data_IF_528617921391
#
_entry.id   IF_528617921391
#
_cell.length_a   1.000
_cell.length_b   1.000
_cell.length_c   1.000
_cell.angle_alpha   90.00
_cell.angle_beta   90.00
_cell.angle_gamma   90.00
#
_symmetry.space_group_name_H-M   'P 1'
#
loop_
_entity.id
_entity.type
_entity.pdbx_description
1 polymer ?
#
# COMPACT_ATOMS: atom_id res chain seq x y z
N UNK A 1 -21.24 -0.33 -12.15
CA UNK A 1 -20.52 0.33 -11.21
C UNK A 1 -20.66 1.74 -10.87
N UNK A 2 -20.79 1.41 -9.30
CA UNK A 2 -21.43 1.84 -8.24
C UNK A 2 -20.01 2.59 -7.65
N UNK A 3 -19.41 3.78 -7.36
CA UNK A 3 -19.08 4.04 -6.32
C UNK A 3 -19.36 4.76 -5.30
N UNK A 4 -19.38 4.00 -3.86
CA UNK A 4 -20.26 4.51 -2.56
C UNK A 4 -20.21 5.94 -2.32
N UNK A 5 -21.00 6.70 -2.19
CA UNK A 5 -21.64 7.86 -2.03
C UNK A 5 -21.04 8.70 -0.71
N UNK A 6 -20.48 10.25 -0.75
CA UNK A 6 -19.41 11.31 -0.01
C UNK A 6 -20.37 10.87 1.43
N UNK A 7 -20.10 10.47 2.49
CA UNK A 7 -19.93 10.67 3.75
C UNK A 7 -18.85 10.61 4.37
N UNK A 8 -18.52 11.93 4.58
CA UNK A 8 -17.30 12.39 5.98
C UNK A 8 -15.59 11.36 5.99
N UNK A 9 -15.42 10.94 4.83
CA UNK A 9 -14.41 9.59 4.84
C UNK A 9 -12.99 10.59 4.00
N UNK A 10 -12.38 10.77 4.56
CA UNK A 10 -11.04 11.46 3.99
C UNK A 10 -9.80 11.03 3.09
N UNK A 11 -10.82 10.13 1.86
CA UNK A 11 -10.37 9.06 0.78
C UNK A 11 -10.70 9.77 -0.49
N UNK A 12 -9.58 9.16 -1.31
CA UNK A 12 -10.27 8.95 -3.07
C UNK A 12 -9.86 8.04 -3.41
N UNK A 13 -10.71 7.17 -4.47
CA UNK A 13 -10.27 6.11 -4.87
C UNK A 13 -10.79 5.96 -6.62
N UNK A 14 -9.65 5.12 -7.23
CA UNK A 14 -9.58 5.16 -8.66
C UNK A 14 -10.07 3.54 -8.88
N UNK A 15 -10.76 2.96 -9.54
CA UNK A 15 -10.83 1.22 -10.44
C UNK A 15 -10.59 1.55 -11.46
N UNK A 16 -9.34 0.99 -12.04
CA UNK A 16 -9.09 0.71 -13.46
C UNK A 16 -8.91 -0.59 -13.91
N UNK A 17 -9.07 -1.25 -15.00
CA UNK A 17 -8.39 -2.32 -15.82
C UNK A 17 -7.81 -2.60 -16.37
N UNK A 18 -7.01 -3.64 -16.49
CA UNK A 18 -5.82 -3.69 -17.67
C UNK A 18 -5.39 -5.01 -17.64
N UNK A 19 -5.49 -5.48 -18.71
CA UNK A 19 -5.03 -6.83 -19.48
C UNK A 19 -6.27 -7.88 -18.50
N UNK A 20 -7.57 -7.67 -18.64
CA UNK A 20 -8.08 -8.38 -17.85
C UNK A 20 -8.70 -8.36 -16.10
N UNK A 21 -7.16 -7.97 -15.65
CA UNK A 21 -7.09 -7.70 -14.27
C UNK A 21 -7.48 -6.07 -13.55
N UNK A 22 -8.30 -6.66 -12.36
CA UNK A 22 -8.83 -5.06 -11.92
C UNK A 22 -7.97 -4.43 -10.75
N UNK A 23 -7.63 -3.52 -10.35
CA UNK A 23 -7.02 -2.36 -9.83
C UNK A 23 -7.60 -1.11 -8.94
N UNK A 24 -7.42 -1.27 -8.20
CA UNK A 24 -8.10 0.16 -6.81
C UNK A 24 -6.68 0.62 -6.59
N UNK A 25 -6.63 2.00 -6.87
CA UNK A 25 -5.42 2.94 -6.23
C UNK A 25 -6.27 3.66 -5.53
N UNK A 26 -6.05 3.99 -4.24
CA UNK A 26 -6.55 4.63 -3.16
C UNK A 26 -5.66 5.75 -2.51
N UNK A 27 -6.23 6.99 -1.91
CA UNK A 27 -5.64 8.10 -1.26
C UNK A 27 -6.16 8.11 -0.09
N UNK A 28 -5.51 7.88 0.94
CA UNK A 28 -6.29 8.45 2.60
C UNK A 28 -5.40 8.92 3.05
N UNK A 29 -6.23 9.61 3.78
CA UNK A 29 -5.80 10.55 4.84
C UNK A 29 -6.25 9.84 6.17
N UNK A 30 -4.57 9.56 6.91
CA UNK A 30 -4.90 9.22 8.68
C UNK A 30 -4.96 10.11 9.23
N UNK A 31 -5.54 10.23 10.10
CA UNK A 31 -5.31 11.12 11.52
C UNK A 31 -5.17 10.43 12.93
N UNK A 32 -4.76 9.29 13.10
CA UNK A 32 -3.99 8.27 14.03
C UNK A 32 -2.81 9.07 14.44
N UNK A 33 -2.41 9.17 15.09
CA UNK A 33 -0.71 9.72 15.91
C UNK A 33 -0.69 11.03 15.16
N UNK A 34 -1.14 12.22 15.19
CA UNK A 34 -0.37 13.73 15.76
C UNK A 34 -0.08 14.12 14.46
N UNK A 35 -0.25 13.46 13.23
CA UNK A 35 0.17 13.98 11.97
C UNK A 35 -0.40 13.63 10.87
N UNK A 36 -1.39 14.39 9.93
CA UNK A 36 -2.08 13.99 8.33
C UNK A 36 -1.09 13.13 7.80
N UNK A 37 -0.84 11.48 7.92
CA UNK A 37 -0.34 10.71 7.17
C UNK A 37 -0.92 10.31 5.85
N UNK A 38 -0.58 11.04 4.66
CA UNK A 38 -0.99 10.73 3.32
C UNK A 38 -0.59 9.17 2.87
N UNK A 39 -1.10 8.20 2.56
CA UNK A 39 -1.51 7.04 2.11
C UNK A 39 -1.83 6.55 0.85
N UNK A 40 -0.92 5.96 0.03
CA UNK A 40 -1.40 5.61 -1.28
C UNK A 40 -1.37 4.64 -1.41
N UNK A 41 -2.71 3.98 -1.31
CA UNK A 41 -2.13 2.50 -1.67
C UNK A 41 -3.17 1.90 -3.18
N UNK A 42 -2.45 0.78 -3.37
CA UNK A 42 -2.77 0.34 -4.69
C UNK A 42 -3.14 -1.28 -4.47
N UNK A 43 -4.51 -1.50 -4.91
CA UNK A 43 -5.01 -2.97 -4.89
C UNK A 43 -5.06 -3.87 -6.20
N UNK A 44 -4.08 -5.14 -6.04
CA UNK A 44 -4.45 -5.87 -7.38
C UNK A 44 -4.63 -7.37 -7.19
N UNK A 45 -4.54 -7.70 -8.06
CA UNK A 45 -4.08 -9.53 -8.45
C UNK A 45 -3.12 -9.49 -9.06
N UNK A 46 -1.48 -9.91 -8.40
CA UNK A 46 -0.40 -10.24 -9.57
C UNK A 46 -0.57 -11.49 -9.99
N UNK A 47 -0.14 -11.59 -11.39
CA UNK A 47 0.31 -12.85 -11.81
C UNK A 47 1.09 -13.92 -10.81
N UNK A 48 1.92 -13.05 -10.15
CA UNK A 48 3.17 -13.60 -9.27
C UNK A 48 3.25 -12.22 -7.86
N UNK A 49 3.02 -13.11 -6.71
CA UNK A 49 3.02 -12.15 -5.61
C UNK A 49 4.16 -11.15 -5.11
N UNK A 50 5.15 -12.63 -5.23
CA UNK A 50 6.98 -12.57 -5.17
C UNK A 50 7.80 -11.23 -5.53
N UNK A 51 7.10 -11.58 -7.27
CA UNK A 51 8.13 -11.30 -8.32
C UNK A 51 7.95 -9.72 -8.17
N UNK A 52 6.66 -8.87 -7.92
CA UNK A 52 5.81 -7.90 -8.01
C UNK A 52 6.27 -7.38 -6.89
N UNK A 53 6.47 -8.14 -5.43
CA UNK A 53 7.00 -7.31 -4.65
C UNK A 53 8.45 -6.40 -4.84
N UNK A 54 9.10 -7.59 -4.86
CA UNK A 54 10.73 -7.70 -5.28
C UNK A 54 10.73 -6.25 -6.48
N UNK A 55 10.09 -6.35 -7.23
CA UNK A 55 9.81 -5.50 -9.07
C UNK A 55 9.32 -3.92 -7.94
N UNK A 56 8.69 -3.72 -7.38
CA UNK A 56 8.30 -2.53 -7.18
C UNK A 56 9.48 -2.22 -5.71
N UNK A 57 9.77 -2.64 -4.84
CA UNK A 57 10.81 -2.27 -4.18
C UNK A 57 12.60 -1.96 -4.90
N UNK A 58 12.74 -2.65 -5.82
CA UNK A 58 13.80 -2.67 -6.96
C UNK A 58 13.56 -1.28 -7.73
N UNK A 59 12.34 -0.65 -7.95
CA UNK A 59 12.06 0.49 -8.76
C UNK A 59 12.19 1.84 -7.58
N UNK A 60 11.72 2.07 -6.61
CA UNK A 60 12.24 2.89 -5.26
C UNK A 60 13.24 2.43 -4.80
N UNK A 61 14.31 1.80 -4.94
CA UNK A 61 15.23 1.29 -4.01
C UNK A 61 15.26 1.52 -2.89
N UNK A 62 14.08 0.41 -2.37
CA UNK A 62 13.87 0.52 -0.72
C UNK A 62 14.73 -0.51 -0.22
N UNK A 63 14.72 -0.44 0.83
CA UNK A 63 15.33 -1.03 2.12
C UNK A 63 14.77 -1.93 2.90
N UNK A 64 14.96 -3.18 2.76
CA UNK A 64 13.64 -3.69 3.90
C UNK A 64 13.98 -2.94 5.80
N UNK A 65 12.69 -3.27 5.93
CA UNK A 65 12.51 -2.26 7.94
C UNK A 65 12.02 -3.21 8.89
N UNK A 66 10.70 -4.09 8.11
CA UNK A 66 9.62 -4.80 8.67
C UNK A 66 9.74 -5.96 8.03
N UNK A 67 9.38 -7.58 8.45
CA UNK A 67 8.78 -8.38 7.81
C UNK A 67 8.23 -9.07 8.88
N UNK A 68 6.81 -9.22 9.26
CA UNK A 68 6.09 -9.80 10.33
C UNK A 68 4.95 -10.44 9.76
N UNK A 69 4.32 -11.49 10.48
CA UNK A 69 3.08 -12.30 9.83
C UNK A 69 2.17 -12.41 11.95
N UNK A 70 1.24 -11.52 11.49
CA UNK A 70 0.11 -11.48 12.56
C UNK A 70 -1.10 -11.80 12.29
N UNK A 71 -1.69 -12.80 12.70
CA UNK A 71 -3.18 -13.01 12.26
C UNK A 71 -3.46 -13.57 10.79
N UNK A 72 -2.47 -14.12 10.27
CA UNK A 72 -2.90 -14.59 8.79
C UNK A 72 -2.56 -13.94 7.59
N UNK A 73 -2.13 -12.47 8.35
CA UNK A 73 -1.70 -11.68 7.20
C UNK A 73 -0.10 -11.08 6.79
N UNK A 74 0.34 -11.07 6.32
CA UNK A 74 1.98 -10.66 6.25
C UNK A 74 2.13 -9.30 6.25
N UNK A 75 2.95 -8.43 7.32
CA UNK A 75 3.18 -6.95 6.34
C UNK A 75 4.51 -6.91 6.19
N UNK A 76 4.96 -6.72 5.06
CA UNK A 76 6.37 -6.50 4.63
C UNK A 76 6.35 -4.70 4.57
N UNK A 77 7.42 -4.31 5.27
CA UNK A 77 7.89 -2.61 5.15
C UNK A 77 9.30 -2.45 4.68
N UNK A 78 8.96 -1.37 4.08
CA UNK A 78 10.45 -1.25 3.26
C UNK A 78 10.93 0.42 3.61
N UNK A 79 11.98 0.95 3.75
CA UNK A 79 11.80 2.71 3.45
C UNK A 79 12.44 2.96 2.44
N UNK A 80 12.34 3.98 1.83
CA UNK A 80 13.16 4.83 1.09
C UNK A 80 12.81 5.83 0.72
N UNK A 81 14.04 6.99 0.12
CA UNK A 81 13.65 8.10 0.23
C UNK A 81 13.69 8.61 -1.42
N UNK A 82 12.98 9.89 -1.55
CA UNK A 82 12.08 10.73 -2.42
C UNK A 82 12.70 12.29 -2.21
N UNK A 83 13.00 12.79 -3.24
CA UNK A 83 12.76 14.31 -3.38
C UNK A 83 13.26 14.93 -1.71
N UNK A 84 13.52 13.90 -0.70
CA UNK A 84 14.82 14.43 0.49
C UNK A 84 13.77 13.91 1.39
N UNK A 85 12.55 12.91 1.53
CA UNK A 85 11.11 13.13 1.94
C UNK A 85 11.86 11.35 2.17
N UNK A 86 11.58 11.04 3.05
CA UNK A 86 11.77 8.97 3.74
C UNK A 86 10.21 8.90 4.19
N UNK A 87 10.15 7.99 3.18
CA UNK A 87 8.68 6.94 2.75
C UNK A 87 9.03 5.59 2.97
N UNK A 88 7.90 5.05 3.51
CA UNK A 88 7.67 3.66 3.61
C UNK A 88 7.17 2.67 2.65
N UNK A 89 7.48 2.10 1.79
CA UNK A 89 6.59 0.91 0.96
C UNK A 89 6.47 -0.06 1.92
N UNK A 90 4.98 -0.20 2.07
CA UNK A 90 4.19 -0.97 3.24
C UNK A 90 3.63 -2.18 1.99
N UNK A 91 3.95 -3.54 2.24
CA UNK A 91 2.67 -4.72 1.75
C UNK A 91 2.05 -5.28 2.26
N UNK A 92 0.59 -5.88 2.22
CA UNK A 92 -0.50 -6.52 2.91
C UNK A 92 -0.41 -7.67 2.23
N UNK A 93 -0.23 -8.96 2.70
CA UNK A 93 -0.91 -10.01 1.95
C UNK A 93 -2.13 -10.91 2.67
N UNK A 94 -2.94 -11.24 2.27
CA UNK A 94 -3.88 -12.08 3.44
C UNK A 94 -3.86 -13.30 2.91
N UNK A 95 -2.50 -14.40 3.53
CA UNK A 95 -2.06 -15.38 3.06
C UNK A 95 -3.47 -16.41 3.36
N UNK A 96 -4.28 -16.77 4.90
CA UNK A 96 -4.99 -16.94 5.15
C UNK A 96 -6.48 -17.40 4.39
N UNK A 97 -6.91 -15.78 3.43
CA UNK A 97 -8.19 -15.54 3.20
C UNK A 97 -8.29 -16.19 1.45
N UNK A 98 -7.05 -16.96 0.96
CA UNK A 98 -6.73 -17.29 0.06
C UNK A 98 -7.10 -16.33 -1.38
N UNK A 99 -6.92 -15.20 -1.42
CA UNK A 99 -6.89 -14.28 -1.96
C UNK A 99 -5.77 -13.66 -2.43
N UNK A 100 -5.18 -13.71 -4.18
CA UNK A 100 -3.73 -13.18 -3.90
C UNK A 100 -3.96 -11.97 -4.52
N UNK A 101 -4.64 -11.13 -3.11
CA UNK A 101 -4.64 -9.71 -3.78
C UNK A 101 -3.82 -9.13 -3.06
N UNK A 102 -2.89 -8.10 -3.47
CA UNK A 102 -1.53 -7.68 -2.97
C UNK A 102 -2.05 -6.02 -2.39
N UNK A 103 -2.17 -5.87 -1.66
CA UNK A 103 -2.25 -4.32 -1.13
C UNK A 103 -0.66 -3.59 -0.78
N UNK A 104 -0.45 -2.67 -1.79
CA UNK A 104 0.77 -1.75 -1.58
C UNK A 104 0.45 -0.90 -1.55
N UNK A 105 1.50 0.06 -0.55
CA UNK A 105 0.63 1.46 -0.06
C UNK A 105 2.06 2.39 0.22
N UNK A 106 1.72 3.27 -0.39
CA UNK A 106 3.17 4.49 0.49
C UNK A 106 2.49 5.18 1.51
N UNK A 107 3.70 5.46 2.96
CA UNK A 107 3.35 6.24 3.93
C UNK A 107 4.42 7.66 3.94
N UNK A 108 4.00 8.11 4.32
CA UNK A 108 5.11 9.29 5.26
C UNK A 108 5.57 8.96 6.47
N UNK A 109 7.01 8.72 6.32
CA UNK A 109 7.60 8.64 7.85
C UNK A 109 7.30 10.11 9.01
N UNK A 110 6.85 9.39 10.09
CA UNK A 110 6.18 10.78 11.19
C UNK A 110 7.84 11.35 11.28
N UNK A 111 7.48 12.52 11.05
CA UNK A 111 8.56 13.60 11.59
C UNK A 111 8.90 13.45 12.81
N UNK A 112 10.18 12.90 13.44
CA UNK A 112 10.32 13.00 15.06
C UNK A 112 10.34 15.09 14.83
N UNK A 113 9.57 15.06 15.88
CA UNK A 113 10.02 16.87 16.70
C UNK A 113 11.04 16.32 17.88
#
# INVERSE_FOLDING_TARGET
MIGPDNGNADWKGWAFEHEKKRFMLMLTNSAEVGAPEKICTLIGDPDGLEVTVQHLVGLVDAKPFLDETDAGQNTRMYEFEREGDSLILSFLDAKEMKMPTLNASVLSKPKEN
#
